data_IF_964909285299
#
_entry.id   IF_964909285299
#
_cell.length_a   1.000
_cell.length_b   1.000
_cell.length_c   1.000
_cell.angle_alpha   90.00
_cell.angle_beta   90.00
_cell.angle_gamma   90.00
#
_symmetry.space_group_name_H-M   'P 1'
#
loop_
_entity.id
_entity.type
_entity.pdbx_description
1 polymer ?
#
# COMPACT_ATOMS: atom_id res chain seq x y z
N UNK A 1 -37.49 -64.45 -7.76
CA UNK A 1 -36.13 -64.47 -7.87
C UNK A 1 -36.59 -62.39 -8.72
N UNK A 2 -36.34 -61.88 -8.21
CA UNK A 2 -36.43 -60.35 -8.92
C UNK A 2 -35.70 -58.97 -8.21
N UNK A 3 -34.73 -59.69 -7.09
CA UNK A 3 -33.92 -58.42 -6.44
C UNK A 3 -32.50 -57.99 -6.84
N UNK A 4 -32.11 -58.66 -7.99
CA UNK A 4 -30.82 -58.76 -8.32
C UNK A 4 -30.57 -57.90 -9.25
N UNK A 5 -31.42 -57.21 -9.98
CA UNK A 5 -31.51 -56.06 -10.85
C UNK A 5 -31.32 -54.59 -10.06
N UNK A 6 -32.15 -54.59 -9.01
CA UNK A 6 -32.42 -53.67 -8.33
C UNK A 6 -31.26 -53.26 -7.47
N UNK A 7 -30.16 -54.47 -7.14
CA UNK A 7 -29.39 -54.08 -6.22
C UNK A 7 -28.22 -53.34 -6.95
N UNK A 8 -27.99 -53.80 -8.25
CA UNK A 8 -26.91 -53.92 -8.89
C UNK A 8 -26.98 -51.93 -9.35
N UNK A 9 -28.08 -51.56 -9.97
CA UNK A 9 -29.19 -50.23 -10.55
C UNK A 9 -28.27 -49.03 -8.96
N UNK A 10 -28.11 -49.40 -7.66
CA UNK A 10 -28.92 -48.77 -6.58
C UNK A 10 -26.53 -49.00 -6.41
N UNK A 11 -26.37 -49.43 -6.82
CA UNK A 11 -24.64 -49.75 -6.96
C UNK A 11 -24.20 -48.63 -7.37
N UNK A 12 -24.28 -48.96 -9.28
CA UNK A 12 -24.34 -47.89 -9.90
C UNK A 12 -23.66 -46.65 -9.60
N UNK A 13 -25.58 -46.41 -9.42
CA UNK A 13 -26.27 -45.13 -8.60
C UNK A 13 -25.22 -44.63 -7.63
N UNK A 14 -24.56 -45.00 -6.71
CA UNK A 14 -24.11 -44.82 -5.59
C UNK A 14 -22.57 -44.37 -5.87
N UNK A 15 -21.89 -45.22 -6.89
CA UNK A 15 -20.97 -45.09 -7.62
C UNK A 15 -20.56 -43.64 -8.47
N UNK A 16 -21.72 -43.29 -8.94
CA UNK A 16 -21.64 -41.99 -9.82
C UNK A 16 -21.72 -40.75 -8.50
N UNK A 17 -22.56 -41.25 -7.77
CA UNK A 17 -22.16 -39.44 -6.76
C UNK A 17 -20.93 -39.71 -5.97
N UNK A 18 -20.82 -40.76 -5.73
CA UNK A 18 -19.30 -40.66 -5.40
C UNK A 18 -18.11 -40.25 -6.17
N UNK A 19 -18.17 -40.47 -7.25
CA UNK A 19 -17.05 -39.86 -8.38
C UNK A 19 -17.24 -38.23 -8.73
N UNK A 20 -19.18 -38.02 -8.66
CA UNK A 20 -18.79 -36.45 -8.74
C UNK A 20 -18.48 -35.72 -7.40
N UNK A 21 -18.77 -36.22 -5.80
CA UNK A 21 -18.45 -35.58 -5.22
C UNK A 21 -16.65 -35.45 -5.34
N UNK A 22 -15.75 -36.86 -5.36
CA UNK A 22 -14.54 -35.97 -5.42
C UNK A 22 -13.57 -35.33 -6.87
N UNK A 23 -14.62 -34.60 -7.30
CA UNK A 23 -14.11 -33.59 -8.28
C UNK A 23 -14.33 -32.21 -7.54
N UNK A 24 -15.00 -32.26 -6.24
CA UNK A 24 -15.08 -30.75 -5.65
C UNK A 24 -14.20 -29.75 -4.71
N UNK A 25 -12.81 -30.90 -4.60
CA UNK A 25 -12.10 -30.40 -3.59
C UNK A 25 -10.31 -30.71 -4.02
N UNK A 26 -10.34 -29.75 -4.95
CA UNK A 26 -8.59 -29.79 -5.08
C UNK A 26 -8.48 -28.97 -6.11
N UNK A 27 -8.42 -28.01 -5.59
CA UNK A 27 -8.15 -26.12 -6.05
C UNK A 27 -6.91 -26.31 -5.51
N UNK A 28 -5.97 -26.24 -6.69
CA UNK A 28 -4.30 -26.08 -5.67
C UNK A 28 -4.86 -24.86 -5.54
N UNK A 29 -4.53 -24.34 -4.05
CA UNK A 29 -4.40 -23.28 -3.13
C UNK A 29 -2.19 -23.19 -2.97
N UNK A 30 -2.35 -21.98 -3.04
CA UNK A 30 -0.89 -21.45 -2.65
C UNK A 30 -1.05 -21.06 -1.52
N UNK A 31 -0.39 -21.24 -0.71
CA UNK A 31 -0.12 -21.13 0.82
C UNK A 31 1.26 -20.54 1.10
N UNK A 32 0.96 -19.57 2.32
CA UNK A 32 2.61 -18.87 2.48
C UNK A 32 3.14 -18.13 1.57
N UNK A 33 4.64 -17.80 2.13
CA UNK A 33 5.10 -16.28 1.69
C UNK A 33 6.46 -17.06 0.67
N UNK A 34 6.37 -16.34 -0.65
CA UNK A 34 6.74 -16.52 -1.43
C UNK A 34 8.03 -15.33 -2.63
N UNK A 35 8.98 -15.66 -2.73
CA UNK A 35 10.00 -14.71 -2.87
C UNK A 35 10.83 -15.33 -4.07
N UNK A 36 11.27 -14.27 -4.91
CA UNK A 36 11.86 -14.14 -6.38
C UNK A 36 13.45 -13.95 -5.73
N UNK A 37 13.53 -13.47 -4.55
CA UNK A 37 14.84 -12.55 -4.56
C UNK A 37 15.87 -14.15 -3.19
N UNK A 38 17.14 -13.32 -3.69
CA UNK A 38 17.96 -14.45 -2.82
C UNK A 38 18.35 -14.48 -1.35
N UNK A 39 18.19 -14.79 -0.63
CA UNK A 39 18.58 -15.29 1.01
C UNK A 39 19.43 -14.01 1.60
N UNK A 40 19.32 -13.28 2.21
CA UNK A 40 20.18 -11.80 3.10
C UNK A 40 20.39 -10.60 2.27
N UNK A 41 19.26 -10.45 0.72
CA UNK A 41 18.87 -9.40 0.60
C UNK A 41 18.58 -8.12 1.28
N UNK A 42 18.92 -7.40 1.41
CA UNK A 42 18.27 -6.13 1.90
C UNK A 42 16.84 -5.63 1.66
N UNK A 43 16.96 -6.05 -0.01
CA UNK A 43 15.60 -5.51 -0.40
C UNK A 43 14.75 -6.62 -0.37
N UNK A 44 13.33 -6.81 0.05
CA UNK A 44 12.61 -7.84 -0.29
C UNK A 44 11.49 -7.71 -1.89
N UNK A 45 11.02 -8.60 -1.66
CA UNK A 45 10.04 -8.73 -3.01
C UNK A 45 9.56 -10.27 -2.56
N UNK A 46 7.78 -9.87 -2.57
CA UNK A 46 7.17 -11.33 -1.97
C UNK A 46 6.04 -11.21 -2.37
N UNK A 47 5.06 -12.35 -2.22
CA UNK A 47 4.04 -12.71 -2.24
C UNK A 47 3.35 -13.32 -1.24
N UNK A 48 2.44 -12.92 -0.39
CA UNK A 48 1.95 -13.78 0.70
C UNK A 48 0.98 -14.11 0.51
N UNK A 49 0.19 -15.47 -0.04
CA UNK A 49 -0.97 -16.51 -0.25
C UNK A 49 -1.60 -16.82 0.93
N UNK A 50 -2.66 -16.62 0.92
CA UNK A 50 -3.74 -17.57 2.25
C UNK A 50 -4.36 -18.33 1.21
N UNK A 51 -5.43 -19.31 2.44
CA UNK A 51 -6.09 -20.35 2.07
C UNK A 51 -7.66 -19.59 1.26
N UNK A 52 -8.05 -18.54 1.93
CA UNK A 52 -9.21 -18.51 1.38
C UNK A 52 -8.67 -17.51 -0.07
N UNK A 53 -8.08 -17.80 -0.80
CA UNK A 53 -7.99 -17.19 -2.57
C UNK A 53 -7.59 -15.56 -2.20
N UNK A 54 -6.89 -15.11 -1.02
CA UNK A 54 -6.50 -13.73 -1.41
C UNK A 54 -5.03 -13.86 -1.41
N UNK A 55 -4.03 -12.69 -1.84
CA UNK A 55 -3.07 -12.63 -1.15
C UNK A 55 -2.51 -11.37 -1.41
N UNK A 56 -1.16 -11.24 -0.90
CA UNK A 56 -0.66 -9.38 -0.64
C UNK A 56 0.71 -9.43 -1.41
N UNK A 57 1.41 -8.50 -2.06
CA UNK A 57 2.24 -7.96 -2.41
C UNK A 57 2.89 -7.25 -1.61
N UNK A 58 4.59 -7.19 -1.88
CA UNK A 58 5.31 -6.58 -0.89
C UNK A 58 6.30 -6.06 -1.72
N UNK A 59 7.07 -5.12 -1.74
CA UNK A 59 8.50 -4.96 -2.41
C UNK A 59 8.80 -3.86 -1.63
N UNK A 60 10.07 -3.56 -0.85
CA UNK A 60 11.16 -2.17 -1.23
C UNK A 60 12.08 -3.09 -0.28
N UNK A 61 12.30 -1.96 1.00
CA UNK A 61 13.74 -1.94 1.49
C UNK A 61 13.60 -1.62 2.83
N UNK A 62 14.89 -1.49 3.20
CA UNK A 62 14.89 -1.15 5.15
C UNK A 62 14.17 0.40 5.12
N UNK A 63 13.10 0.65 4.31
CA UNK A 63 12.60 1.77 5.00
C UNK A 63 11.07 1.93 4.72
N UNK A 64 10.32 0.35 4.44
CA UNK A 64 9.31 0.18 4.26
C UNK A 64 8.84 -0.35 2.71
N UNK A 65 7.36 0.00 2.32
CA UNK A 65 7.10 -0.93 1.18
C UNK A 65 7.24 0.67 0.30
N UNK A 66 8.18 -0.03 -1.13
CA UNK A 66 8.05 0.73 -2.09
C UNK A 66 6.75 0.85 -3.22
N UNK A 67 6.70 -0.73 -3.08
CA UNK A 67 5.44 -0.66 -4.03
C UNK A 67 4.86 -2.09 -2.99
N UNK A 68 2.98 -1.99 -2.92
CA UNK A 68 2.12 -2.75 -2.13
C UNK A 68 0.88 -3.18 -3.09
N UNK A 69 0.50 -4.13 -2.84
CA UNK A 69 -0.48 -4.75 -3.77
C UNK A 69 -1.23 -5.96 -3.07
N UNK A 70 -2.75 -5.63 -3.15
CA UNK A 70 -4.00 -6.96 -2.52
C UNK A 70 -4.65 -6.88 -3.20
N UNK A 71 -4.97 -8.29 -3.27
CA UNK A 71 -6.19 -8.93 -4.23
C UNK A 71 -6.80 -10.47 -4.07
N UNK A 72 -7.27 -10.83 -5.14
CA UNK A 72 -7.75 -12.37 -5.65
C UNK A 72 -6.70 -12.91 -6.32
N UNK A 73 -6.29 -14.26 -5.71
CA UNK A 73 -6.04 -15.09 -6.96
C UNK A 73 -6.62 -16.09 -7.23
N UNK A 74 -6.53 -16.57 -8.34
CA UNK A 74 -7.16 -17.99 -8.65
C UNK A 74 -5.55 -18.85 -9.66
N UNK A 75 -5.97 -19.97 -9.39
CA UNK A 75 -5.06 -21.00 -10.34
C UNK A 75 -6.38 -21.55 -10.99
N UNK A 76 -6.17 -20.97 -12.80
CA UNK A 76 -6.88 -22.10 -13.49
C UNK A 76 -6.25 -22.86 -14.87
N UNK A 77 -6.34 -23.88 -14.90
CA UNK A 77 -5.02 -24.72 -15.70
C UNK A 77 -3.72 -24.60 -15.18
N UNK A 78 -3.06 -24.15 -16.36
CA UNK A 78 -1.75 -23.37 -15.98
C UNK A 78 -1.30 -22.31 -16.14
N UNK A 79 -2.18 -21.48 -14.81
CA UNK A 79 -2.57 -20.29 -15.11
C UNK A 79 -2.59 -19.62 -13.71
N UNK A 80 -1.81 -19.22 -13.22
CA UNK A 80 -1.90 -17.89 -11.67
C UNK A 80 -2.36 -16.78 -12.05
N UNK A 81 -3.56 -16.04 -11.66
CA UNK A 81 -3.98 -15.27 -12.27
C UNK A 81 -3.96 -14.64 -11.10
N UNK A 82 -3.31 -13.22 -10.97
CA UNK A 82 -3.95 -12.02 -9.69
C UNK A 82 -4.29 -11.12 -10.09
N UNK A 83 -5.45 -10.57 -9.04
CA UNK A 83 -6.44 -9.58 -9.49
C UNK A 83 -6.45 -8.46 -8.41
N UNK A 84 -5.98 -7.56 -8.47
CA UNK A 84 -5.49 -6.15 -7.38
C UNK A 84 -6.39 -6.05 -7.09
N UNK A 85 -7.81 -6.38 -6.59
CA UNK A 85 -9.29 -5.86 -6.40
C UNK A 85 -8.94 -5.26 -5.18
N UNK A 86 -8.32 -5.83 -4.38
CA UNK A 86 -8.45 -5.43 -2.91
C UNK A 86 -7.73 -4.50 -1.81
N UNK A 87 -6.67 -3.81 -2.96
CA UNK A 87 -5.77 -2.87 -2.70
C UNK A 87 -6.60 -1.45 -1.97
N UNK A 88 -5.87 -1.40 -0.87
CA UNK A 88 -6.47 -0.17 0.00
C UNK A 88 -5.29 1.22 -0.95
N UNK A 89 -6.06 2.12 -1.46
CA UNK A 89 -5.44 3.29 -2.04
C UNK A 89 -5.30 4.46 -0.53
N UNK A 90 -3.97 5.05 -0.40
CA UNK A 90 -3.88 5.79 0.75
C UNK A 90 -3.77 6.96 0.35
N UNK A 91 -4.14 7.76 1.11
CA UNK A 91 -4.75 9.41 0.93
C UNK A 91 -3.49 9.74 1.34
N UNK A 92 -2.93 10.59 0.23
CA UNK A 92 -1.50 11.36 0.01
C UNK A 92 -1.43 12.56 1.17
N UNK A 93 -0.39 12.89 1.80
CA UNK A 93 -0.70 14.41 2.25
C UNK A 93 -1.09 15.40 1.19
N UNK A 94 -1.84 16.17 2.35
CA UNK A 94 -2.66 17.42 2.13
C UNK A 94 -2.24 18.55 3.06
N UNK A 95 -3.03 20.03 2.51
CA UNK A 95 -3.36 20.84 3.75
C UNK A 95 -4.32 21.85 3.05
N UNK A 96 -5.37 22.64 3.86
CA UNK A 96 -6.32 23.35 3.77
C UNK A 96 -5.87 24.59 4.55
N UNK A 97 -6.25 25.62 3.90
CA UNK A 97 -5.64 26.91 4.63
C UNK A 97 -6.51 28.21 4.45
N UNK A 98 -7.12 29.25 5.63
CA UNK A 98 -7.36 30.72 5.42
C UNK A 98 -6.53 31.70 5.33
N UNK A 99 -6.95 32.92 4.31
CA UNK A 99 -6.09 33.65 4.91
C UNK A 99 -6.15 34.98 4.67
N UNK A 100 -5.67 35.99 5.31
CA UNK A 100 -6.56 37.49 5.05
C UNK A 100 -5.31 38.60 5.37
N UNK A 101 -5.76 39.84 4.82
CA UNK A 101 -5.00 40.51 4.98
C UNK A 101 -4.57 41.38 6.10
N UNK A 102 -3.62 41.62 6.54
CA UNK A 102 -3.13 42.96 7.62
C UNK A 102 -2.73 44.35 7.50
N UNK A 103 -2.45 44.71 8.44
CA UNK A 103 -1.99 46.34 7.94
C UNK A 103 -0.55 46.55 8.51
N UNK A 104 0.10 45.28 9.24
CA UNK A 104 1.53 45.17 9.56
C UNK A 104 2.59 45.02 8.92
N UNK A 105 3.60 44.97 8.69
CA UNK A 105 4.63 45.24 7.51
C UNK A 105 5.06 43.40 7.87
N UNK A 106 4.46 42.94 8.47
CA UNK A 106 4.67 41.63 8.21
C UNK A 106 3.45 40.78 8.96
N UNK A 107 3.86 39.30 7.95
CA UNK A 107 2.32 38.26 8.02
C UNK A 107 2.97 37.09 9.21
N UNK A 108 1.76 36.91 9.33
CA UNK A 108 1.78 35.47 10.41
C UNK A 108 1.33 34.30 9.65
N UNK A 109 1.79 33.34 9.48
CA UNK A 109 2.15 32.40 9.59
C UNK A 109 1.75 30.97 10.06
N UNK A 110 0.49 30.61 10.50
CA UNK A 110 -0.16 29.54 11.28
C UNK A 110 0.11 28.31 11.05
N UNK A 111 0.66 27.38 11.37
CA UNK A 111 0.83 25.79 10.85
C UNK A 111 0.09 25.19 12.33
N UNK A 112 -1.11 24.50 12.03
CA UNK A 112 -0.86 23.21 12.47
C UNK A 112 -0.66 21.98 11.69
N UNK A 113 -0.33 20.83 12.54
CA UNK A 113 0.13 19.47 11.89
C UNK A 113 -0.80 18.33 12.56
N UNK A 114 -1.65 17.54 12.11
CA UNK A 114 -2.15 16.48 12.10
C UNK A 114 -1.65 15.60 11.08
N UNK A 115 -1.15 14.11 11.78
CA UNK A 115 -1.71 12.75 11.34
C UNK A 115 -2.97 12.77 10.16
N UNK A 116 -3.34 11.51 9.68
CA UNK A 116 -4.29 11.14 8.62
C UNK A 116 -5.43 10.92 9.64
N UNK A 117 -4.96 10.14 11.25
CA UNK A 117 -6.08 10.10 11.99
C UNK A 117 -6.60 11.38 12.99
N UNK A 118 -5.72 12.27 12.25
CA UNK A 118 -7.02 13.74 12.92
C UNK A 118 -5.74 13.89 14.65
N UNK A 119 -5.04 13.34 14.84
CA UNK A 119 -4.05 13.23 15.57
C UNK A 119 -2.82 14.33 16.00
N UNK A 120 -3.24 15.52 16.39
CA UNK A 120 -1.90 16.58 16.44
C UNK A 120 -0.41 16.07 16.59
N UNK A 121 0.20 16.71 15.97
CA UNK A 121 1.91 16.13 15.62
C UNK A 121 2.76 17.39 16.44
N UNK A 122 3.12 16.67 17.71
CA UNK A 122 4.30 17.61 17.92
C UNK A 122 5.72 17.87 17.63
N UNK A 123 6.67 18.45 18.00
CA UNK A 123 8.36 18.26 17.35
C UNK A 123 8.13 17.97 15.92
N UNK A 124 7.46 18.59 14.98
CA UNK A 124 7.27 18.57 13.45
C UNK A 124 7.82 19.92 13.09
N UNK A 125 8.98 19.53 12.23
CA UNK A 125 9.80 20.93 11.62
C UNK A 125 8.67 21.77 10.72
N UNK A 126 8.39 22.44 10.99
CA UNK A 126 8.21 23.94 9.76
C UNK A 126 8.92 25.26 9.87
N UNK A 127 9.38 24.63 8.34
CA UNK A 127 10.72 25.87 8.39
C UNK A 127 10.68 26.53 6.52
N UNK A 128 11.15 27.86 6.67
CA UNK A 128 11.22 27.86 5.21
C UNK A 128 12.57 27.86 4.42
N UNK A 129 13.14 27.00 3.62
CA UNK A 129 14.31 26.87 2.94
C UNK A 129 15.27 27.71 2.90
N UNK A 130 14.98 28.90 2.77
CA UNK A 130 15.86 29.89 1.58
C UNK A 130 16.17 30.04 3.05
N UNK A 131 14.69 31.30 3.26
CA UNK A 131 14.98 32.27 4.45
C UNK A 131 15.68 31.50 5.94
N UNK A 132 16.27 30.43 5.94
CA UNK A 132 16.95 29.55 7.32
C UNK A 132 16.12 30.29 8.69
N UNK A 133 15.00 30.29 7.88
CA UNK A 133 14.08 30.35 9.43
C UNK A 133 13.15 28.94 9.28
N UNK A 134 12.86 29.09 10.58
CA UNK A 134 12.19 27.64 10.94
C UNK A 134 12.09 27.42 12.51
N UNK A 135 11.03 26.68 13.16
CA UNK A 135 10.71 26.17 14.63
C UNK A 135 9.86 24.79 14.63
N UNK A 136 9.42 24.24 15.44
CA UNK A 136 9.46 22.98 15.72
C UNK A 136 7.53 23.47 16.24
N UNK A 137 6.47 22.50 15.90
CA UNK A 137 5.08 22.20 16.54
C UNK A 137 5.42 22.09 17.92
N UNK A 138 4.77 22.52 18.75
CA UNK A 138 4.22 22.56 19.97
C UNK A 138 3.43 21.44 20.10
N UNK A 139 2.94 20.60 21.68
CA UNK A 139 2.41 19.78 21.98
C UNK A 139 1.12 19.86 21.84
N UNK A 140 0.59 21.11 21.24
CA UNK A 140 -0.70 20.95 20.36
C UNK A 140 -0.72 20.89 18.84
N UNK A 141 0.20 20.55 18.29
CA UNK A 141 0.84 20.39 16.64
C UNK A 141 0.68 22.30 16.42
N UNK A 142 1.03 22.83 17.25
CA UNK A 142 1.25 24.49 16.46
C UNK A 142 2.17 24.90 16.10
N UNK A 143 2.70 25.73 15.09
CA UNK A 143 3.94 26.41 14.58
C UNK A 143 3.50 27.50 14.19
N UNK A 144 4.49 28.43 14.31
CA UNK A 144 4.28 29.91 13.72
C UNK A 144 5.33 30.30 12.96
N UNK A 145 5.83 30.82 12.04
CA UNK A 145 6.28 31.54 11.08
C UNK A 145 6.29 33.17 11.07
N UNK A 146 7.26 34.02 11.36
CA UNK A 146 6.74 35.16 10.75
C UNK A 146 7.91 35.25 9.52
N UNK A 147 6.92 36.29 8.60
CA UNK A 147 7.47 36.82 7.05
C UNK A 147 8.10 38.50 7.12
N UNK A 148 8.38 39.26 7.13
CA UNK A 148 8.65 40.26 6.24
C UNK A 148 7.56 40.45 5.40
N UNK A 149 6.55 41.68 5.00
CA UNK A 149 5.93 41.63 3.39
C UNK A 149 6.91 42.03 2.50
N UNK A 150 6.57 41.56 1.49
CA UNK A 150 7.20 41.47 0.06
C UNK A 150 6.54 41.20 -1.19
N UNK A 151 6.74 41.52 -2.13
CA UNK A 151 5.88 41.04 -3.71
C UNK A 151 6.55 39.81 -3.68
N UNK A 152 5.97 38.51 -3.62
CA UNK A 152 6.30 37.07 -4.38
C UNK A 152 5.60 36.36 -3.21
N UNK A 153 6.35 34.83 -3.55
CA UNK A 153 6.02 33.94 -2.83
C UNK A 153 6.99 32.81 -1.99
N UNK A 154 6.84 32.50 -0.95
CA UNK A 154 7.90 31.40 -0.15
C UNK A 154 7.54 30.18 0.15
N UNK A 155 8.40 29.59 0.00
CA UNK A 155 7.83 27.52 0.10
C UNK A 155 8.20 27.95 1.75
N UNK A 156 7.37 27.02 2.45
CA UNK A 156 7.57 26.28 3.39
C UNK A 156 7.36 25.17 3.22
N UNK A 157 8.28 24.56 4.02
CA UNK A 157 8.34 22.73 4.27
C UNK A 157 8.19 22.25 5.90
N UNK A 158 7.40 21.56 5.71
CA UNK A 158 6.47 21.34 7.16
C UNK A 158 7.50 19.69 6.99
N UNK A 159 8.22 18.90 8.00
CA UNK A 159 9.02 17.85 7.90
C UNK A 159 9.18 17.01 9.19
N UNK A 160 8.24 15.80 9.08
CA UNK A 160 8.83 14.98 10.48
C UNK A 160 9.17 13.59 9.48
N UNK A 161 10.25 13.27 10.46
CA UNK A 161 11.59 12.02 10.30
C UNK A 161 10.80 10.86 10.15
N UNK A 162 9.12 11.00 10.84
CA UNK A 162 8.48 9.54 10.65
C UNK A 162 7.77 9.18 9.93
N UNK A 163 7.40 10.52 9.04
CA UNK A 163 5.78 10.83 8.71
C UNK A 163 6.16 11.87 7.15
N UNK A 164 7.22 11.74 6.72
CA UNK A 164 7.16 12.51 5.18
C UNK A 164 7.51 14.15 5.40
N UNK A 165 7.76 14.82 4.63
CA UNK A 165 7.81 16.04 3.94
C UNK A 165 6.83 16.17 2.94
N UNK A 166 6.25 17.93 3.36
CA UNK A 166 5.21 18.27 2.56
C UNK A 166 5.88 20.11 2.56
N UNK A 167 5.92 20.43 0.88
CA UNK A 167 5.84 21.29 0.79
C UNK A 167 4.81 22.53 0.13
N UNK A 168 4.52 23.88 0.48
CA UNK A 168 3.56 24.28 0.21
C UNK A 168 4.43 25.98 -0.15
N UNK A 169 3.62 26.90 -0.80
CA UNK A 169 3.45 27.96 -1.43
C UNK A 169 2.77 28.85 -0.39
N UNK A 170 3.66 29.95 0.10
CA UNK A 170 2.91 31.40 0.81
C UNK A 170 3.03 32.13 -0.29
N UNK A 171 1.83 33.63 -0.35
CA UNK A 171 2.10 35.07 -0.40
C UNK A 171 2.41 35.54 -0.01
N UNK A 172 3.57 36.42 0.39
CA UNK A 172 4.18 37.02 1.47
C UNK A 172 3.45 38.83 1.63
N UNK A 173 2.30 38.75 0.45
CA UNK A 173 1.69 39.77 1.36
C UNK A 173 0.41 38.77 2.59
N UNK A 174 -0.09 38.23 2.42
CA UNK A 174 -1.11 37.54 3.02
C UNK A 174 -0.72 36.69 4.53
N UNK A 175 -1.70 36.71 5.60
CA UNK A 175 -1.47 36.09 6.94
C UNK A 175 -2.07 34.60 6.56
N UNK A 176 -1.81 33.92 7.04
CA UNK A 176 -2.03 31.85 6.88
C UNK A 176 -2.79 31.71 8.08
N UNK A 177 -3.64 31.08 8.43
CA UNK A 177 -3.67 29.66 9.39
C UNK A 177 -4.11 28.36 8.34
N UNK A 178 -2.77 27.22 7.91
CA UNK A 178 -2.54 26.27 7.63
C UNK A 178 -2.74 25.00 8.71
N UNK A 179 -3.57 24.39 8.29
CA UNK A 179 -3.87 22.87 8.51
C UNK A 179 -3.30 21.71 7.48
N UNK A 180 -2.06 21.01 8.12
CA UNK A 180 -1.56 20.44 7.49
C UNK A 180 -2.06 18.75 8.20
N UNK A 181 -1.75 17.87 6.81
CA UNK A 181 -2.19 16.31 7.54
C UNK A 181 -1.19 15.64 6.96
N UNK A 182 -0.21 15.07 7.48
CA UNK A 182 1.29 14.17 7.06
C UNK A 182 0.50 12.58 7.18
N UNK A 183 1.35 11.46 6.36
CA UNK A 183 0.87 10.49 6.44
C UNK A 183 1.60 10.05 7.50
N UNK A 184 1.11 8.46 8.02
CA UNK A 184 1.74 7.68 9.36
C UNK A 184 3.20 7.28 8.56
N UNK A 185 3.16 6.49 7.69
CA UNK A 185 4.98 6.29 7.55
C UNK A 185 5.55 7.83 6.27
N UNK A 186 6.88 7.35 6.52
CA UNK A 186 7.68 8.27 5.79
C UNK A 186 7.70 7.98 3.96
N UNK A 187 7.20 6.63 3.76
CA UNK A 187 7.32 6.39 2.79
C UNK A 187 5.94 6.18 2.11
N UNK A 188 5.37 6.38 1.21
CA UNK A 188 3.97 6.17 1.04
C UNK A 188 4.40 5.02 -0.70
N UNK A 189 3.70 3.22 -0.48
CA UNK A 189 3.97 2.91 -1.66
C UNK A 189 3.07 3.06 -2.77
N UNK A 190 3.54 2.90 -3.75
CA UNK A 190 3.08 2.87 -4.93
C UNK A 190 2.03 1.96 -4.87
N UNK A 191 0.73 1.87 -5.00
CA UNK A 191 -0.12 0.89 -5.24
C UNK A 191 -0.75 0.31 -6.18
N UNK A 192 -0.96 -0.86 -6.09
CA UNK A 192 -1.07 -1.47 -7.58
C UNK A 192 -2.89 -1.99 -7.80
N UNK A 193 -3.77 -1.66 -7.95
CA UNK A 193 -5.08 -1.11 -7.92
C UNK A 193 -5.63 -1.51 -9.24
N UNK A 194 -6.82 -2.54 -9.38
CA UNK A 194 -7.34 -2.92 -10.00
C UNK A 194 -6.76 -3.13 -11.77
N UNK A 195 -5.69 -4.05 -11.29
CA UNK A 195 -4.25 -4.58 -12.21
C UNK A 195 -4.88 -6.13 -12.36
N UNK A 196 -4.57 -6.72 -13.19
CA UNK A 196 -4.71 -8.24 -13.06
C UNK A 196 -3.50 -8.92 -14.36
N UNK A 197 -3.09 -9.45 -13.67
CA UNK A 197 -1.32 -10.23 -13.61
C UNK A 197 -1.72 -11.64 -13.51
N UNK A 198 -1.24 -12.02 -15.22
CA UNK A 198 -1.29 -13.59 -15.56
C UNK A 198 -0.03 -13.95 -16.07
N UNK A 199 0.04 -15.26 -15.15
CA UNK A 199 1.66 -15.93 -14.88
C UNK A 199 0.87 -17.14 -15.61
N UNK A 200 1.99 -18.24 -16.26
CA UNK A 200 1.58 -19.14 -16.67
C UNK A 200 2.82 -19.98 -15.58
N UNK A 201 2.38 -21.32 -15.06
CA UNK A 201 2.85 -22.34 -14.47
C UNK A 201 3.76 -23.14 -14.98
N UNK A 202 4.85 -23.05 -14.60
CA UNK A 202 5.73 -24.00 -15.26
C UNK A 202 6.05 -24.78 -14.28
N UNK A 203 6.03 -25.10 -12.93
CA UNK A 203 6.30 -25.54 -11.95
C UNK A 203 5.79 -24.96 -10.70
N UNK A 204 5.16 -26.12 -9.99
CA UNK A 204 4.46 -26.13 -8.36
C UNK A 204 4.90 -27.04 -7.34
N UNK A 205 5.31 -27.07 -6.42
CA UNK A 205 5.62 -28.12 -5.47
C UNK A 205 5.44 -26.71 -3.79
N UNK A 206 5.90 -27.84 -2.94
CA UNK A 206 5.08 -27.79 -1.51
C UNK A 206 6.52 -26.36 -1.40
N UNK A 207 7.81 -26.48 -1.89
CA UNK A 207 8.80 -25.31 -1.39
C UNK A 207 8.81 -24.08 -2.69
N UNK A 208 8.85 -24.58 -3.85
CA UNK A 208 8.59 -23.46 -4.70
C UNK A 208 7.39 -23.41 -6.09
N UNK A 209 7.22 -22.23 -6.76
CA UNK A 209 6.24 -21.83 -7.54
C UNK A 209 7.28 -21.44 -8.80
N UNK A 210 7.44 -21.99 -9.99
CA UNK A 210 8.43 -21.63 -11.26
C UNK A 210 7.34 -20.77 -12.38
N UNK A 211 7.23 -19.52 -12.22
CA UNK A 211 6.93 -19.10 -13.42
C UNK A 211 7.09 -18.07 -14.49
N UNK A 212 6.53 -18.08 -15.50
CA UNK A 212 6.03 -17.48 -16.84
C UNK A 212 5.72 -16.32 -16.91
N UNK A 213 6.17 -15.07 -17.11
CA UNK A 213 5.83 -13.78 -17.43
C UNK A 213 6.77 -13.53 -18.74
N UNK A 214 5.66 -13.23 -19.82
CA UNK A 214 6.18 -13.41 -20.56
C UNK A 214 7.22 -14.02 -21.54
N UNK A 215 8.55 -13.42 -21.56
CA UNK A 215 9.87 -14.38 -22.19
C UNK A 215 10.68 -14.65 -20.95
N UNK A 216 9.96 -13.93 -20.19
CA UNK A 216 11.02 -14.10 -18.53
C UNK A 216 10.28 -15.79 -17.76
N UNK A 217 10.77 -16.18 -16.96
CA UNK A 217 10.89 -17.00 -16.32
C UNK A 217 11.60 -16.64 -14.69
N UNK A 218 10.81 -17.02 -13.79
CA UNK A 218 10.63 -16.10 -12.53
C UNK A 218 10.78 -17.42 -11.59
N UNK A 219 11.61 -18.06 -10.25
CA UNK A 219 11.24 -18.78 -9.59
C UNK A 219 11.00 -18.18 -8.16
N UNK A 220 10.08 -18.33 -7.42
CA UNK A 220 9.69 -18.11 -6.39
C UNK A 220 9.95 -19.25 -5.75
N UNK A 221 10.89 -18.67 -4.53
CA UNK A 221 10.75 -19.46 -3.76
C UNK A 221 10.07 -18.85 -2.03
N UNK A 222 9.42 -20.28 -1.26
CA UNK A 222 8.63 -20.40 -0.38
C UNK A 222 10.08 -19.93 0.98
N UNK A 223 9.29 -19.03 1.62
CA UNK A 223 10.16 -19.04 2.34
C UNK A 223 9.71 -19.54 4.21
#
# INVERSE_FOLDING_TARGET
MQKEPSVIKSILMSLVVICFCQQLHCQNVLEGIYSSLAPNQEAYNYFEFSKNGTFEYHSGASLGDDVYGKGHYLIKNDSLILDYDLTELQVNTFHKYKTYYNSLDSIKVKVTVFDQRKRKLFNVSVFDPKGKRGTLTNDEGNAVLNFEKEEGYQTIIVSNVCCGNYSLNINTQLNYEITVYLPEEPITPTTIKYETTKYEILEQNNNQVKLKDGDQIINFLKL
#
